data_IF_712802920915
#
_entry.id   IF_712802920915
#
_cell.length_a   1.000
_cell.length_b   1.000
_cell.length_c   1.000
_cell.angle_alpha   90.00
_cell.angle_beta   90.00
_cell.angle_gamma   90.00
#
_symmetry.space_group_name_H-M   'P 1'
#
loop_
_entity.id
_entity.type
_entity.pdbx_description
1 polymer ?
#
# COMPACT_ATOMS: atom_id res chain seq x y z
N UNK A 1 -7.50 83.14 33.88
CA UNK A 1 -7.16 82.04 33.61
C UNK A 1 -8.05 81.55 32.56
N UNK A 2 -7.03 81.00 31.38
CA UNK A 2 -7.26 80.99 29.61
C UNK A 2 -7.54 79.27 30.02
N UNK A 3 -9.22 79.59 30.07
CA UNK A 3 -9.89 77.52 29.76
C UNK A 3 -9.59 77.59 28.21
N UNK A 4 -9.15 76.58 28.21
CA UNK A 4 -8.66 76.15 26.81
C UNK A 4 -10.12 75.77 26.47
N UNK A 5 -10.62 75.83 25.32
CA UNK A 5 -12.02 75.04 24.90
C UNK A 5 -11.89 73.43 24.40
N UNK A 6 -11.49 72.44 25.14
CA UNK A 6 -10.81 70.99 24.42
C UNK A 6 -12.67 70.79 24.41
N UNK A 7 -13.47 71.00 22.82
CA UNK A 7 -14.83 71.11 22.59
C UNK A 7 -15.72 69.58 23.49
N UNK A 8 -16.45 69.57 24.26
CA UNK A 8 -16.81 68.04 24.46
C UNK A 8 -17.25 67.38 23.18
N UNK A 9 -17.41 67.72 22.09
CA UNK A 9 -17.39 66.32 21.22
C UNK A 9 -16.10 65.99 20.32
N UNK A 10 -14.94 67.19 21.10
CA UNK A 10 -14.10 66.27 20.10
C UNK A 10 -13.36 65.45 21.63
N UNK A 11 -13.67 65.40 22.66
CA UNK A 11 -13.05 64.80 23.97
C UNK A 11 -14.23 63.20 23.79
N UNK A 12 -16.00 63.22 23.31
CA UNK A 12 -16.72 62.08 22.89
C UNK A 12 -16.00 61.34 22.15
N UNK A 13 -15.46 61.62 20.75
CA UNK A 13 -15.14 61.21 19.40
C UNK A 13 -14.22 60.65 19.64
N UNK A 14 -13.01 61.21 20.83
CA UNK A 14 -11.82 60.15 21.17
C UNK A 14 -12.23 59.09 22.16
N UNK A 15 -13.09 59.77 22.73
CA UNK A 15 -13.35 58.36 24.08
C UNK A 15 -13.91 57.15 22.84
N UNK A 16 -15.17 57.61 22.13
CA UNK A 16 -15.75 56.61 21.22
C UNK A 16 -14.25 55.86 19.99
N UNK A 17 -13.30 56.49 20.03
CA UNK A 17 -12.70 55.78 19.09
C UNK A 17 -11.78 55.02 19.76
N UNK A 18 -11.03 54.90 21.31
CA UNK A 18 -10.66 54.50 22.31
C UNK A 18 -11.31 53.09 22.39
N UNK A 19 -12.55 53.36 22.89
CA UNK A 19 -13.64 52.21 23.31
C UNK A 19 -13.68 51.19 21.85
N UNK A 20 -13.43 51.78 20.39
CA UNK A 20 -13.71 50.82 19.03
C UNK A 20 -12.27 50.45 19.63
N UNK A 21 -11.39 50.92 19.67
CA UNK A 21 -9.87 50.20 19.46
C UNK A 21 -9.90 49.02 20.71
N UNK A 22 -10.54 49.77 21.97
CA UNK A 22 -9.83 48.43 22.56
C UNK A 22 -11.08 47.69 22.81
N UNK A 23 -11.96 47.71 22.36
CA UNK A 23 -12.91 46.74 21.76
C UNK A 23 -12.38 45.54 20.97
N UNK A 24 -11.54 46.22 19.90
CA UNK A 24 -11.01 45.38 18.51
C UNK A 24 -9.75 44.46 19.24
N UNK A 25 -8.98 45.34 19.69
CA UNK A 25 -7.99 44.82 20.92
C UNK A 25 -8.36 43.30 22.00
N UNK A 26 -9.43 43.84 22.40
CA UNK A 26 -10.08 42.82 23.58
C UNK A 26 -10.56 41.32 22.52
N UNK A 27 -10.97 41.63 21.37
CA UNK A 27 -11.61 40.97 20.46
C UNK A 27 -10.24 39.74 20.17
N UNK A 28 -8.88 40.44 19.64
CA UNK A 28 -8.18 39.87 19.15
C UNK A 28 -7.41 39.19 20.32
N UNK A 29 -7.39 39.41 21.62
CA UNK A 29 -6.17 38.86 22.60
C UNK A 29 -7.13 38.21 22.98
N UNK A 30 -8.39 38.08 22.90
CA UNK A 30 -9.34 36.98 23.54
C UNK A 30 -9.04 35.95 22.35
N UNK A 31 -9.11 36.05 21.46
CA UNK A 31 -8.64 34.70 20.13
C UNK A 31 -7.31 34.13 20.12
N UNK A 32 -6.55 35.10 20.81
CA UNK A 32 -5.04 34.77 21.21
C UNK A 32 -5.09 33.90 21.78
N UNK A 33 -5.50 34.42 23.05
CA UNK A 33 -5.61 34.07 24.48
C UNK A 33 -6.19 32.16 24.50
N UNK A 34 -7.17 32.24 23.30
CA UNK A 34 -7.69 30.80 23.40
C UNK A 34 -6.89 29.73 22.02
N UNK A 35 -6.55 30.36 21.01
CA UNK A 35 -6.31 29.98 20.35
C UNK A 35 -4.43 29.35 20.53
N UNK A 36 -4.05 30.18 21.17
CA UNK A 36 -2.58 30.18 21.53
C UNK A 36 -1.57 30.67 19.90
N UNK A 37 -2.36 31.36 18.67
CA UNK A 37 -1.67 31.68 17.86
C UNK A 37 -2.25 33.03 17.66
N UNK A 38 -1.77 34.15 17.14
CA UNK A 38 -2.12 35.16 16.47
C UNK A 38 -3.24 35.61 15.67
N UNK A 39 -4.01 36.38 16.23
CA UNK A 39 -5.67 36.20 15.99
C UNK A 39 -5.56 37.19 14.44
N UNK A 40 -4.63 37.97 13.75
CA UNK A 40 -4.35 38.38 12.72
C UNK A 40 -3.11 38.09 11.99
N UNK A 41 -2.73 36.90 11.40
CA UNK A 41 -1.42 36.33 10.91
C UNK A 41 -0.41 37.59 9.87
N UNK A 42 -1.78 37.98 9.40
CA UNK A 42 -0.95 38.88 7.89
C UNK A 42 -0.48 39.99 8.97
N UNK A 43 -1.50 40.62 9.60
CA UNK A 43 -0.55 42.10 10.52
C UNK A 43 0.32 42.00 11.43
N UNK A 44 0.87 40.25 12.04
CA UNK A 44 1.73 40.08 13.02
C UNK A 44 2.96 39.90 12.09
N UNK A 45 2.73 38.81 11.36
CA UNK A 45 3.67 38.38 10.62
C UNK A 45 4.61 38.99 8.87
N UNK A 46 3.37 39.83 8.89
CA UNK A 46 4.06 40.80 7.71
C UNK A 46 4.12 39.28 6.17
N UNK A 47 5.60 39.79 6.09
CA UNK A 47 6.06 38.65 4.61
C UNK A 47 6.26 37.12 5.13
N UNK A 48 6.00 37.13 6.02
CA UNK A 48 6.40 35.43 7.23
C UNK A 48 4.87 34.79 6.80
N UNK A 49 3.70 35.41 6.49
CA UNK A 49 3.04 34.19 5.86
C UNK A 49 2.80 33.53 5.21
N UNK A 50 3.70 34.31 4.18
CA UNK A 50 3.58 33.58 2.96
C UNK A 50 4.60 31.97 3.25
N UNK A 51 5.67 32.34 4.00
CA UNK A 51 6.28 30.98 4.62
C UNK A 51 5.52 29.92 5.63
N UNK A 52 4.36 30.56 6.62
CA UNK A 52 3.62 29.37 7.06
C UNK A 52 2.95 28.87 6.06
N UNK A 53 1.98 29.67 4.89
CA UNK A 53 1.59 29.02 4.36
C UNK A 53 2.24 27.76 3.34
N UNK A 54 3.54 28.05 2.96
CA UNK A 54 4.49 27.28 2.70
C UNK A 54 4.26 26.16 3.45
N UNK A 55 4.71 26.09 4.55
CA UNK A 55 4.83 24.75 5.74
C UNK A 55 3.63 24.08 5.84
N UNK A 56 2.71 24.93 5.84
CA UNK A 56 1.29 24.17 6.16
C UNK A 56 0.93 23.32 4.59
N UNK A 57 1.37 23.94 3.58
CA UNK A 57 1.25 23.33 1.94
C UNK A 57 2.28 21.91 2.14
N UNK A 58 3.21 22.16 2.82
CA UNK A 58 3.74 21.00 2.88
C UNK A 58 3.75 19.69 3.68
N UNK A 59 3.26 19.90 5.06
CA UNK A 59 2.69 19.06 6.17
C UNK A 59 1.18 18.49 4.85
N UNK A 60 0.01 19.45 4.61
CA UNK A 60 -0.72 18.80 4.12
C UNK A 60 -0.33 17.55 2.73
N UNK A 61 0.94 18.33 1.70
CA UNK A 61 1.50 17.08 1.11
C UNK A 61 1.83 15.54 1.57
N UNK A 62 2.41 16.31 2.83
CA UNK A 62 2.97 14.92 3.80
C UNK A 62 2.06 13.33 4.27
N UNK A 63 1.25 14.64 4.84
CA UNK A 63 -0.35 13.64 5.14
C UNK A 63 -0.78 12.92 3.67
N UNK A 64 -1.05 13.21 2.65
CA UNK A 64 -1.76 12.96 1.64
C UNK A 64 -0.85 11.54 0.80
N UNK A 65 0.80 11.75 0.68
CA UNK A 65 1.66 10.57 0.96
C UNK A 65 1.51 9.92 1.76
N UNK A 66 1.24 9.99 3.48
CA UNK A 66 0.71 8.63 4.45
C UNK A 66 -0.36 8.18 3.99
N UNK A 67 -1.40 9.10 3.81
CA UNK A 67 -2.66 8.35 3.31
C UNK A 67 -2.53 7.58 2.35
N UNK A 68 -1.91 7.78 1.21
CA UNK A 68 -1.64 7.12 -0.12
C UNK A 68 -0.85 5.68 -0.02
N UNK A 69 0.94 6.24 0.96
CA UNK A 69 1.32 4.46 1.80
C UNK A 69 0.67 3.26 2.61
N UNK A 70 -0.32 4.52 3.49
CA UNK A 70 -1.22 3.33 3.99
C UNK A 70 -1.97 2.27 2.97
N UNK A 71 -2.76 2.47 1.89
CA UNK A 71 -2.73 1.82 0.74
C UNK A 71 -2.08 1.05 -0.16
N UNK A 72 -0.85 1.44 -0.09
CA UNK A 72 0.12 0.96 -0.89
C UNK A 72 1.26 -0.48 0.22
N UNK A 73 0.54 -0.06 1.50
CA UNK A 73 0.97 -1.36 2.70
C UNK A 73 0.12 -1.77 3.04
N UNK A 74 -0.77 -1.94 2.56
CA UNK A 74 -1.88 -3.12 2.53
C UNK A 74 -2.03 -3.62 1.50
N UNK A 75 -1.35 -2.92 0.53
CA UNK A 75 -1.02 -4.01 -1.16
C UNK A 75 0.23 -4.95 -0.66
N UNK A 76 0.81 -4.33 -0.16
CA UNK A 76 2.18 -4.97 -0.61
C UNK A 76 1.67 -6.75 0.76
N UNK A 77 1.41 -6.06 2.08
CA UNK A 77 1.33 -7.27 3.04
C UNK A 77 0.11 -8.24 2.40
N UNK A 78 -1.42 -7.76 1.41
CA UNK A 78 -1.88 -8.70 1.05
C UNK A 78 -0.86 -9.59 -0.01
N UNK A 79 -0.05 -8.65 -0.83
CA UNK A 79 0.39 -10.18 -1.50
C UNK A 79 1.55 -10.77 -0.71
N UNK A 80 2.19 -10.32 0.47
CA UNK A 80 2.63 -11.06 1.10
C UNK A 80 2.44 -12.06 1.21
N UNK A 81 0.95 -12.23 1.79
CA UNK A 81 0.21 -13.28 2.72
C UNK A 81 -0.18 -14.11 0.95
N UNK A 82 -0.51 -13.98 -0.04
CA UNK A 82 -0.81 -14.80 -0.73
C UNK A 82 0.42 -15.46 -1.42
N UNK A 83 1.53 -14.77 -1.34
CA UNK A 83 2.78 -15.53 -1.76
C UNK A 83 3.03 -16.78 -0.91
N UNK A 84 3.15 -16.22 0.21
CA UNK A 84 3.33 -16.92 1.54
C UNK A 84 2.17 -18.55 1.32
N UNK A 85 1.03 -18.37 1.11
CA UNK A 85 0.35 -19.66 1.09
C UNK A 85 0.82 -20.02 -0.04
N UNK A 86 1.20 -19.62 -1.37
CA UNK A 86 1.68 -20.25 -2.62
C UNK A 86 2.98 -20.94 -2.34
N UNK A 87 3.64 -19.98 -1.31
CA UNK A 87 4.95 -21.04 -1.33
C UNK A 87 5.14 -22.34 -0.24
N UNK A 88 3.94 -22.53 0.97
CA UNK A 88 3.30 -23.22 1.71
C UNK A 88 3.11 -24.29 1.17
N UNK A 89 2.23 -23.98 0.03
CA UNK A 89 1.76 -25.07 -1.36
C UNK A 89 2.79 -25.70 -1.66
N UNK A 90 3.47 -25.20 -2.62
CA UNK A 90 4.63 -25.67 -3.12
C UNK A 90 5.75 -26.53 -1.76
N UNK A 91 5.97 -26.21 -0.78
CA UNK A 91 7.10 -26.72 0.38
C UNK A 91 6.36 -27.99 0.61
N UNK A 92 4.62 -27.65 0.65
CA UNK A 92 3.89 -29.64 0.95
C UNK A 92 3.83 -30.22 -0.44
N UNK A 93 3.43 -29.64 -1.69
CA UNK A 93 3.81 -31.03 -2.54
C UNK A 93 5.21 -31.62 -2.41
N UNK A 94 6.47 -31.05 -2.44
CA UNK A 94 7.80 -31.22 -1.94
C UNK A 94 7.86 -32.06 -1.00
N UNK A 95 7.22 -31.92 0.26
CA UNK A 95 7.29 -33.08 1.13
C UNK A 95 6.68 -34.16 0.57
N UNK A 96 5.36 -34.23 0.33
CA UNK A 96 4.73 -35.24 0.18
C UNK A 96 5.16 -36.30 -1.51
N UNK A 97 5.69 -35.81 -2.10
CA UNK A 97 6.57 -36.24 -3.42
C UNK A 97 7.82 -36.93 -2.85
N UNK A 98 8.78 -36.36 -1.92
CA UNK A 98 9.45 -36.61 -1.22
C UNK A 98 9.06 -37.60 -0.93
N UNK A 99 8.41 -38.09 0.28
CA UNK A 99 7.42 -39.19 0.66
C UNK A 99 7.51 -40.44 -0.26
N UNK A 100 6.21 -39.88 -1.49
CA UNK A 100 5.88 -40.85 -2.62
C UNK A 100 7.30 -41.37 -3.20
N UNK A 101 8.69 -41.09 -3.51
CA UNK A 101 9.98 -41.66 -3.96
C UNK A 101 10.59 -42.28 -3.01
N UNK A 102 10.08 -42.46 -1.95
CA UNK A 102 9.82 -43.68 -0.60
C UNK A 102 9.22 -44.76 -0.49
N UNK A 103 8.16 -44.66 -0.96
CA UNK A 103 7.30 -45.16 -1.13
C UNK A 103 5.72 -45.67 -2.10
N UNK A 104 5.81 -46.13 -3.49
CA UNK A 104 5.17 -45.97 -4.70
C UNK A 104 4.22 -46.82 -4.52
N UNK A 105 3.53 -46.83 -3.48
CA UNK A 105 1.89 -47.85 -3.16
C UNK A 105 1.22 -46.72 -3.87
N UNK A 106 -0.08 -47.72 -4.44
CA UNK A 106 -1.11 -46.70 -5.14
C UNK A 106 -1.45 -45.64 -4.25
N UNK A 107 -1.61 -46.15 -3.00
CA UNK A 107 -1.87 -44.79 -1.36
C UNK A 107 -1.41 -43.45 -1.39
N UNK A 108 -0.27 -44.11 -1.85
CA UNK A 108 1.01 -42.80 -1.76
C UNK A 108 0.44 -42.39 -3.28
N UNK A 109 0.79 -42.79 -3.62
CA UNK A 109 0.00 -41.74 -5.56
C UNK A 109 -0.47 -41.19 -5.39
N UNK A 110 -1.53 -41.81 -4.90
CA UNK A 110 -3.39 -41.17 -4.50
C UNK A 110 -2.67 -39.50 -3.47
N UNK A 111 -2.36 -39.78 -2.68
CA UNK A 111 -1.83 -38.84 -2.05
C UNK A 111 -1.26 -37.67 -2.32
N UNK A 112 -0.37 -37.67 -3.41
CA UNK A 112 0.60 -37.28 -4.11
C UNK A 112 -0.50 -36.40 -5.03
N UNK A 113 -0.47 -37.28 -6.27
CA UNK A 113 -2.18 -36.30 -6.81
C UNK A 113 -2.84 -35.69 -6.63
N UNK A 114 -3.86 -35.99 -4.78
CA UNK A 114 -4.31 -34.82 -4.35
C UNK A 114 -3.44 -33.72 -3.77
N UNK A 115 -2.59 -33.70 -3.23
CA UNK A 115 -1.19 -32.44 -2.93
C UNK A 115 -1.28 -31.81 -4.08
N UNK A 116 -0.78 -32.50 -5.37
CA UNK A 116 -0.55 -31.36 -6.76
C UNK A 116 -2.09 -30.46 -6.55
N UNK A 117 -2.98 -31.04 -6.65
CA UNK A 117 -4.36 -30.55 -7.52
C UNK A 117 -4.56 -29.91 -6.14
N UNK A 118 -4.27 -29.77 -4.79
CA UNK A 118 -4.29 -28.77 -4.13
C UNK A 118 -3.41 -27.82 -4.10
N UNK A 119 -2.37 -27.91 -4.54
CA UNK A 119 -1.69 -26.93 -4.91
C UNK A 119 -2.02 -25.82 -5.79
N UNK A 120 -2.72 -26.55 -7.11
CA UNK A 120 -2.75 -25.73 -7.97
C UNK A 120 -3.85 -24.63 -7.31
N UNK A 121 -4.89 -25.12 -6.91
CA UNK A 121 -5.89 -24.50 -6.46
C UNK A 121 -5.65 -23.85 -5.83
N UNK A 122 -4.74 -23.74 -4.69
CA UNK A 122 -3.88 -22.80 -3.75
C UNK A 122 -3.54 -21.46 -4.56
N UNK A 123 -2.72 -21.79 -5.42
CA UNK A 123 -1.80 -21.18 -6.32
C UNK A 123 -2.73 -20.21 -7.13
N UNK A 124 -3.76 -20.70 -7.71
CA UNK A 124 -4.87 -20.48 -8.67
C UNK A 124 -5.71 -19.23 -7.72
N UNK A 125 -6.22 -19.65 -6.44
CA UNK A 125 -7.17 -19.08 -5.68
C UNK A 125 -6.20 -17.70 -4.94
N UNK A 126 -5.19 -17.65 -4.87
CA UNK A 126 -3.89 -16.91 -4.07
C UNK A 126 -3.63 -15.82 -4.95
N UNK A 127 -3.38 -16.32 -6.45
CA UNK A 127 -3.25 -15.33 -7.62
C UNK A 127 -3.72 -14.30 -8.18
N UNK A 128 -5.58 -14.97 -7.54
CA UNK A 128 -6.93 -14.39 -7.98
C UNK A 128 -7.31 -13.09 -6.94
N UNK A 129 -6.54 -12.89 -5.67
CA UNK A 129 -7.10 -12.23 -4.49
C UNK A 129 -6.92 -10.86 -4.80
N UNK A 130 -8.02 -10.50 -4.69
CA UNK A 130 -8.39 -9.11 -4.27
C UNK A 130 -8.52 -8.41 -3.27
N UNK A 131 -7.75 -6.89 -3.37
CA UNK A 131 -7.49 -6.33 -2.30
C UNK A 131 -8.79 -4.45 -2.83
N UNK A 132 -9.80 -4.11 -2.71
CA UNK A 132 -10.12 -2.74 -2.85
C UNK A 132 -10.72 -2.60 -4.25
N UNK A 133 -11.52 -4.14 -4.18
CA UNK A 133 -11.82 -4.51 -5.86
C UNK A 133 -10.93 -4.20 -7.19
N UNK A 134 -9.29 -4.17 -6.90
CA UNK A 134 -8.46 -4.26 -7.60
C UNK A 134 -7.71 -5.80 -7.65
N UNK A 135 -6.66 -6.68 -8.40
CA UNK A 135 -6.43 -7.91 -8.22
C UNK A 135 -5.10 -7.22 -7.95
N UNK A 136 -4.78 -8.08 -7.15
CA UNK A 136 -2.92 -8.33 -6.30
C UNK A 136 -2.08 -8.05 -7.38
N UNK A 137 -2.19 -9.58 -8.09
CA UNK A 137 -1.24 -10.28 -8.93
C UNK A 137 -1.61 -10.03 -10.45
N UNK A 138 -2.39 -8.88 -10.92
CA UNK A 138 -2.48 -8.08 -12.46
C UNK A 138 -1.12 -7.72 -12.86
N UNK A 139 -0.29 -7.29 -12.38
CA UNK A 139 0.56 -6.39 -12.77
C UNK A 139 -0.27 -5.21 -12.93
N UNK A 140 -0.01 -4.43 -13.61
CA UNK A 140 -0.82 -3.18 -14.10
C UNK A 140 -2.27 -3.37 -14.74
N UNK A 141 -2.71 -4.54 -15.30
CA UNK A 141 -4.04 -5.30 -15.26
C UNK A 141 -4.92 -5.29 -14.47
N UNK A 142 -5.32 -4.60 -13.41
CA UNK A 142 -5.97 -4.71 -12.14
C UNK A 142 -7.55 -5.30 -12.03
N UNK A 143 -8.16 -4.95 -13.01
CA UNK A 143 -9.41 -4.99 -13.44
C UNK A 143 -9.94 -6.60 -13.75
N UNK A 144 -9.04 -7.56 -14.16
CA UNK A 144 -9.55 -8.43 -14.77
C UNK A 144 -8.22 -9.78 -13.97
N UNK A 145 -9.31 -10.93 -13.90
CA UNK A 145 -9.00 -11.86 -12.75
C UNK A 145 -7.11 -12.50 -13.48
N UNK A 146 -6.15 -12.19 -12.83
CA UNK A 146 -5.27 -12.70 -13.64
C UNK A 146 -4.67 -13.67 -13.86
N UNK A 147 -5.41 -14.86 -13.18
CA UNK A 147 -4.87 -16.52 -13.56
C UNK A 147 -6.10 -17.33 -13.86
N UNK A 148 -6.50 -18.26 -14.68
CA UNK A 148 -7.66 -19.02 -15.19
C UNK A 148 -6.85 -20.34 -14.91
N UNK A 149 -7.26 -21.31 -14.61
CA UNK A 149 -6.87 -22.52 -14.26
C UNK A 149 -7.00 -22.90 -15.96
N UNK A 150 -5.75 -23.68 -16.16
CA UNK A 150 -5.65 -24.56 -17.46
C UNK A 150 -5.51 -25.67 -17.41
N UNK A 151 -4.98 -26.33 -16.37
CA UNK A 151 -4.98 -27.44 -15.70
C UNK A 151 -5.56 -28.31 -16.87
N UNK A 152 -6.74 -28.67 -16.98
CA UNK A 152 -7.08 -29.88 -17.73
C UNK A 152 -7.29 -29.98 -18.99
N UNK A 153 -7.16 -28.53 -20.47
CA UNK A 153 -6.87 -28.43 -21.01
C UNK A 153 -5.43 -28.76 -21.33
N UNK A 154 -4.45 -28.33 -20.60
CA UNK A 154 -2.83 -28.93 -20.73
C UNK A 154 -2.13 -30.24 -20.22
N UNK A 155 -3.35 -30.43 -19.43
CA UNK A 155 -3.08 -31.78 -18.86
C UNK A 155 -3.82 -33.01 -20.24
N UNK A 156 -4.74 -32.82 -21.30
CA UNK A 156 -4.85 -33.29 -22.78
C UNK A 156 -4.33 -33.38 -23.06
N UNK A 157 -3.58 -32.03 -23.16
CA UNK A 157 -2.88 -31.78 -24.24
C UNK A 157 -0.90 -32.61 -24.19
N UNK A 158 -0.52 -32.65 -22.58
CA UNK A 158 0.20 -33.31 -22.60
C UNK A 158 0.32 -34.76 -22.90
N UNK A 159 -1.28 -35.59 -22.38
CA UNK A 159 -1.83 -36.81 -22.65
C UNK A 159 -1.79 -37.26 -24.47
N UNK A 160 -1.72 -36.34 -25.11
CA UNK A 160 -1.32 -36.70 -26.47
C UNK A 160 -0.25 -36.90 -27.03
N UNK A 161 0.25 -35.47 -26.36
CA UNK A 161 1.89 -35.45 -26.75
C UNK A 161 2.08 -36.84 -25.93
N UNK A 162 2.34 -37.26 -25.03
CA UNK A 162 3.21 -38.70 -24.36
C UNK A 162 2.72 -39.85 -25.40
N UNK A 163 1.47 -40.05 -25.81
CA UNK A 163 0.91 -41.19 -26.39
C UNK A 163 1.85 -40.94 -27.97
N UNK A 164 1.63 -39.80 -28.49
CA UNK A 164 2.34 -39.30 -29.72
C UNK A 164 3.89 -39.55 -29.49
N UNK A 165 4.45 -39.17 -28.39
CA UNK A 165 5.86 -39.54 -28.09
C UNK A 165 6.08 -40.85 -28.23
N UNK A 166 5.24 -42.08 -27.05
CA UNK A 166 5.82 -42.96 -27.31
C UNK A 166 5.52 -43.87 -28.20
N UNK A 167 4.45 -43.40 -28.99
CA UNK A 167 3.93 -43.99 -30.59
C UNK A 167 5.69 -43.66 -31.48
N UNK A 168 6.06 -42.55 -31.05
CA UNK A 168 7.39 -42.35 -32.13
C UNK A 168 8.53 -43.20 -31.54
N UNK A 169 8.79 -43.91 -30.43
CA UNK A 169 9.49 -44.54 -29.89
C UNK A 169 9.41 -46.03 -30.40
N UNK A 170 8.05 -46.55 -31.03
CA UNK A 170 7.47 -48.26 -31.30
C UNK A 170 7.35 -48.11 -29.68
N UNK A 171 6.94 -47.60 -28.61
CA UNK A 171 6.96 -48.06 -27.66
C UNK A 171 5.26 -47.89 -26.50
N UNK A 172 5.12 -48.57 -26.09
CA UNK A 172 3.82 -48.58 -24.74
C UNK A 172 3.58 -47.41 -24.04
N UNK A 173 3.07 -46.60 -23.42
CA UNK A 173 3.73 -45.40 -22.37
C UNK A 173 4.07 -46.27 -21.29
N UNK A 174 3.73 -47.72 -20.71
CA UNK A 174 3.91 -48.23 -20.01
C UNK A 174 5.43 -48.77 -19.66
N UNK A 175 6.44 -48.67 -21.43
CA UNK A 175 7.31 -49.45 -21.41
C UNK A 175 8.72 -48.11 -21.66
N UNK A 176 8.24 -46.73 -21.24
CA UNK A 176 9.24 -45.62 -21.45
C UNK A 176 9.81 -45.89 -20.44
N UNK A 177 11.17 -45.55 -20.16
CA UNK A 177 12.73 -45.00 -19.50
C UNK A 177 12.46 -44.03 -19.05
N UNK A 178 12.82 -43.78 -17.61
CA UNK A 178 13.23 -42.30 -16.52
C UNK A 178 14.14 -41.56 -18.14
N UNK A 179 14.98 -41.98 -18.54
CA UNK A 179 15.57 -40.91 -19.42
C UNK A 179 14.49 -40.27 -20.49
N UNK A 180 13.86 -41.46 -20.90
CA UNK A 180 12.58 -40.76 -22.27
C UNK A 180 11.88 -39.77 -21.64
N UNK A 181 11.14 -40.46 -20.66
CA UNK A 181 10.11 -39.41 -19.94
C UNK A 181 10.62 -37.97 -19.49
N UNK A 182 11.78 -38.31 -19.23
CA UNK A 182 12.62 -37.15 -18.45
C UNK A 182 12.83 -35.86 -19.59
N UNK A 183 13.08 -36.44 -21.08
CA UNK A 183 13.09 -36.05 -22.07
C UNK A 183 12.02 -35.15 -22.83
N UNK A 184 11.07 -35.83 -22.69
CA UNK A 184 9.83 -35.94 -22.61
C UNK A 184 9.30 -34.46 -22.14
N UNK A 185 9.21 -34.37 -20.77
CA UNK A 185 9.24 -33.06 -19.84
C UNK A 185 10.02 -31.80 -20.37
N UNK A 186 11.19 -32.53 -20.66
CA UNK A 186 11.77 -31.24 -20.97
C UNK A 186 11.68 -30.38 -21.87
N UNK A 187 11.60 -31.20 -23.15
CA UNK A 187 11.62 -31.01 -24.45
C UNK A 187 10.24 -30.60 -24.84
N UNK A 188 8.97 -31.05 -24.08
CA UNK A 188 7.70 -30.91 -24.66
C UNK A 188 6.72 -30.46 -23.71
N UNK A 189 6.63 -30.51 -22.37
CA UNK A 189 5.78 -30.84 -21.15
C UNK A 189 6.20 -28.86 -20.64
N UNK A 190 7.34 -29.11 -20.40
CA UNK A 190 7.76 -27.84 -20.01
C UNK A 190 8.04 -25.92 -20.52
N UNK A 191 8.15 -26.47 -22.25
CA UNK A 191 7.90 -25.52 -23.16
C UNK A 191 6.43 -24.63 -23.22
N UNK A 192 5.18 -25.76 -22.74
CA UNK A 192 4.09 -25.30 -22.37
C UNK A 192 3.43 -24.43 -21.34
N UNK A 193 4.44 -24.44 -20.36
CA UNK A 193 4.84 -23.51 -19.23
C UNK A 193 5.77 -22.45 -19.54
N UNK A 194 6.01 -21.95 -20.43
CA UNK A 194 6.98 -20.84 -21.01
C UNK A 194 6.62 -19.59 -20.68
N UNK A 195 6.93 -18.24 -20.65
CA UNK A 195 6.41 -17.07 -20.41
C UNK A 195 5.26 -16.91 -21.63
N UNK A 196 5.82 -17.09 -22.92
CA UNK A 196 5.17 -17.03 -23.87
C UNK A 196 3.66 -17.89 -23.91
N UNK A 197 3.49 -19.55 -23.82
CA UNK A 197 2.51 -20.05 -23.57
C UNK A 197 1.32 -19.88 -22.57
N UNK A 198 2.12 -19.15 -20.78
CA UNK A 198 1.36 -18.95 -20.32
C UNK A 198 0.85 -17.57 -20.61
N UNK A 199 1.32 -16.88 -21.14
CA UNK A 199 0.40 -15.10 -21.15
C UNK A 199 -0.10 -15.63 -22.75
N UNK A 200 -0.49 -16.20 -23.11
CA UNK A 200 -1.09 -16.68 -24.97
C UNK A 200 -2.18 -15.78 -24.35
N UNK A 201 -3.07 -15.27 -24.77
CA UNK A 201 -4.07 -14.53 -24.94
C UNK A 201 -5.47 -15.33 -25.37
N UNK A 202 -5.41 -16.50 -26.05
CA UNK A 202 -6.46 -17.43 -26.02
C UNK A 202 -6.77 -18.68 -25.45
N UNK A 203 -5.64 -19.01 -25.08
CA UNK A 203 -4.68 -20.51 -24.63
C UNK A 203 -4.64 -20.23 -23.17
N UNK A 204 -3.49 -19.28 -22.75
CA UNK A 204 -2.52 -18.76 -21.99
C UNK A 204 -3.46 -19.14 -20.77
N UNK A 205 -2.65 -19.47 -18.90
CA UNK A 205 -3.24 -19.10 -17.88
C UNK A 205 -3.02 -18.10 -17.43
N UNK A 206 -2.46 -16.88 -18.21
CA UNK A 206 -2.29 -15.69 -17.17
C UNK A 206 -3.06 -14.46 -17.73
N UNK A 207 -3.66 -13.44 -17.89
CA UNK A 207 -4.01 -12.02 -18.28
C UNK A 207 -3.34 -11.10 -17.91
N UNK A 208 -2.18 -11.28 -16.53
CA UNK A 208 -1.50 -10.32 -16.26
C UNK A 208 -1.00 -9.78 -17.19
N UNK A 209 -0.15 -8.74 -16.72
CA UNK A 209 0.68 -7.96 -17.12
C UNK A 209 2.38 -7.87 -16.50
N UNK A 210 3.44 -8.59 -17.68
CA UNK A 210 4.05 -8.99 -16.56
C UNK A 210 5.42 -8.00 -16.18
N UNK A 211 4.69 -6.37 -16.39
CA UNK A 211 4.88 -5.36 -15.89
C UNK A 211 4.05 -4.84 -14.11
N UNK A 212 4.87 -4.62 -13.04
CA UNK A 212 4.27 -4.76 -12.03
C UNK A 212 3.94 -3.28 -11.75
N UNK A 213 2.86 -2.59 -10.58
CA UNK A 213 2.55 -1.23 -10.57
C UNK A 213 3.34 -0.67 -9.48
N UNK A 214 3.87 0.76 -9.71
CA UNK A 214 4.55 0.96 -9.13
C UNK A 214 4.23 2.80 -8.32
N UNK A 215 4.62 2.66 -7.33
CA UNK A 215 3.68 3.66 -6.46
C UNK A 215 4.89 4.65 -5.79
N UNK A 216 3.98 6.59 -5.89
CA UNK A 216 5.12 7.18 -5.40
C UNK A 216 4.92 7.26 -3.64
N UNK A 217 6.06 7.01 -3.35
CA UNK A 217 6.00 7.09 -1.69
C UNK A 217 6.24 8.57 -0.51
N UNK A 218 6.90 9.12 -1.77
CA UNK A 218 7.75 10.17 -1.09
C UNK A 218 7.80 11.42 -2.39
N UNK A 219 7.97 12.70 -1.83
CA UNK A 219 8.35 13.25 -2.87
C UNK A 219 9.54 13.17 -4.00
N UNK A 220 10.56 12.58 -3.64
CA UNK A 220 11.69 11.61 -4.44
C UNK A 220 11.58 10.54 -4.87
N UNK A 221 10.83 9.52 -4.12
CA UNK A 221 10.54 8.39 -4.17
C UNK A 221 9.30 7.12 -4.32
N UNK A 222 9.68 6.77 -5.58
CA UNK A 222 8.60 5.82 -6.13
C UNK A 222 9.30 4.08 -6.09
N UNK A 223 8.45 3.29 -5.89
CA UNK A 223 8.37 1.83 -5.62
C UNK A 223 7.71 0.82 -6.39
N UNK A 224 8.00 -0.43 -6.83
CA UNK A 224 7.23 -1.21 -6.98
C UNK A 224 6.47 -1.64 -6.11
N UNK A 225 5.25 -1.32 -6.37
CA UNK A 225 4.31 -1.90 -5.02
C UNK A 225 3.25 -3.03 -5.29
N UNK A 226 3.30 -3.78 -6.26
CA UNK A 226 2.75 -5.38 -6.81
C UNK A 226 3.91 -5.82 -7.07
N UNK A 227 3.28 -7.26 -6.90
CA UNK A 227 3.53 -8.54 -7.95
C UNK A 227 2.82 -8.80 -9.40
N UNK A 228 2.76 -9.68 -9.74
CA UNK A 228 2.14 -10.43 -10.88
C UNK A 228 2.57 -11.69 -10.68
N UNK A 229 1.13 -12.55 -11.76
CA UNK A 229 1.22 -13.93 -11.78
C UNK A 229 1.78 -14.39 -12.83
N UNK A 230 2.32 -13.82 -13.62
CA UNK A 230 3.31 -14.36 -14.31
C UNK A 230 5.37 -14.85 -14.07
N UNK A 231 5.22 -15.05 -12.74
CA UNK A 231 6.33 -14.83 -12.50
C UNK A 231 6.97 -16.38 -12.31
N UNK A 232 8.03 -16.59 -12.76
CA UNK A 232 8.35 -18.12 -12.70
C UNK A 232 8.32 -19.35 -11.55
N UNK A 233 8.31 -18.59 -10.99
CA UNK A 233 7.99 -19.16 -8.78
C UNK A 233 6.16 -19.72 -9.58
N UNK A 234 5.29 -19.04 -10.13
CA UNK A 234 4.19 -19.24 -10.30
C UNK A 234 3.82 -20.39 -11.36
N UNK A 235 4.78 -20.36 -12.86
CA UNK A 235 4.46 -21.16 -13.39
C UNK A 235 5.61 -22.81 -13.30
N UNK A 236 6.36 -22.30 -12.80
CA UNK A 236 6.82 -23.65 -11.86
C UNK A 236 5.84 -24.94 -11.04
N UNK A 237 4.98 -23.52 -10.27
CA UNK A 237 4.38 -24.62 -9.11
C UNK A 237 3.22 -25.36 -10.21
N UNK A 238 2.77 -24.75 -10.66
CA UNK A 238 1.82 -25.29 -12.03
C UNK A 238 2.05 -26.23 -12.70
N UNK A 239 3.20 -26.31 -13.44
CA UNK A 239 3.96 -27.86 -13.89
C UNK A 239 4.09 -28.16 -13.23
N UNK A 240 5.03 -28.76 -11.72
CA UNK A 240 4.61 -29.43 -10.80
C UNK A 240 3.54 -29.83 -10.41
N UNK A 241 2.30 -29.32 -10.17
CA UNK A 241 1.54 -29.92 -9.81
C UNK A 241 0.42 -30.85 -11.20
N UNK A 242 0.54 -29.99 -12.51
CA UNK A 242 0.53 -30.44 -13.69
C UNK A 242 0.83 -32.43 -13.99
N UNK A 243 2.09 -32.25 -13.87
CA UNK A 243 3.17 -33.09 -13.60
C UNK A 243 2.86 -34.13 -13.26
N UNK A 244 2.58 -34.24 -12.14
CA UNK A 244 2.24 -34.99 -10.96
C UNK A 244 0.82 -35.23 -10.91
N UNK A 245 -0.36 -34.52 -11.30
CA UNK A 245 -1.62 -34.97 -11.59
C UNK A 245 -2.01 -35.57 -12.97
N UNK A 246 -0.94 -35.57 -13.94
CA UNK A 246 -1.43 -36.00 -15.76
C UNK A 246 0.17 -37.27 -15.51
N UNK A 247 0.85 -37.12 -15.28
CA UNK A 247 2.21 -38.24 -15.31
C UNK A 247 1.68 -39.43 -14.63
N UNK A 248 1.22 -39.05 -13.11
CA UNK A 248 1.70 -40.29 -12.07
C UNK A 248 0.56 -41.60 -12.33
N UNK A 249 -0.37 -40.91 -13.45
CA UNK A 249 -1.60 -41.72 -13.40
C UNK A 249 -1.37 -43.04 -14.53
N UNK A 250 -0.61 -42.59 -15.47
CA UNK A 250 -0.41 -43.42 -16.42
C UNK A 250 0.08 -44.60 -16.91
N UNK A 251 0.20 -45.24 -15.65
CA UNK A 251 0.96 -46.53 -15.63
C UNK A 251 2.15 -46.81 -16.24
N UNK A 252 3.37 -45.84 -15.74
CA UNK A 252 4.28 -45.95 -16.25
C UNK A 252 5.42 -46.53 -15.57
N UNK A 253 6.31 -47.43 -16.37
CA UNK A 253 7.51 -47.97 -15.38
C UNK A 253 7.99 -47.24 -14.33
N UNK A 254 8.15 -47.99 -12.86
CA UNK A 254 8.79 -47.63 -12.01
C UNK A 254 10.31 -46.58 -11.86
N UNK A 255 10.93 -46.70 -12.81
CA UNK A 255 12.07 -46.10 -13.49
C UNK A 255 11.33 -44.46 -13.89
N UNK A 256 10.41 -44.72 -14.62
CA UNK A 256 9.60 -43.40 -15.58
C UNK A 256 8.83 -42.82 -14.40
N UNK A 257 7.93 -43.14 -13.40
CA UNK A 257 7.74 -42.85 -12.21
C UNK A 257 8.46 -42.07 -11.18
N UNK A 258 9.85 -42.81 -11.17
CA UNK A 258 10.54 -41.92 -10.19
C UNK A 258 11.14 -40.68 -11.04
N UNK A 259 11.09 -40.83 -12.27
CA UNK A 259 11.52 -39.77 -13.03
C UNK A 259 10.51 -38.05 -13.06
N UNK A 260 9.60 -38.43 -13.18
CA UNK A 260 8.31 -37.76 -13.28
C UNK A 260 8.26 -37.08 -11.65
N UNK A 261 8.29 -37.88 -10.71
CA UNK A 261 8.52 -37.53 -9.06
C UNK A 261 9.52 -36.56 -8.81
N UNK A 262 10.98 -37.10 -9.33
CA UNK A 262 12.12 -36.21 -9.17
C UNK A 262 11.93 -34.94 -9.67
N UNK A 263 11.54 -34.86 -11.05
CA UNK A 263 11.51 -33.23 -12.08
C UNK A 263 10.37 -32.63 -11.17
N UNK A 264 9.17 -33.36 -10.81
CA UNK A 264 8.12 -32.05 -10.04
C UNK A 264 8.42 -32.06 -8.75
N UNK A 265 9.34 -32.45 -7.92
CA UNK A 265 10.53 -32.18 -6.59
C UNK A 265 11.45 -30.67 -7.04
N UNK A 266 11.71 -31.10 -8.42
CA UNK A 266 12.74 -29.87 -8.52
C UNK A 266 11.73 -28.51 -9.08
N UNK A 267 10.56 -29.07 -9.92
CA UNK A 267 10.31 -27.54 -10.33
C UNK A 267 9.36 -27.10 -9.04
N UNK A 268 8.65 -27.80 -8.22
CA UNK A 268 7.76 -27.75 -7.04
C UNK A 268 9.14 -26.94 -5.89
N UNK A 269 10.69 -26.90 -5.94
CA UNK A 269 11.46 -26.64 -5.10
C UNK A 269 11.75 -25.36 -5.83
N UNK A 270 12.08 -25.59 -7.01
CA UNK A 270 12.42 -24.00 -7.88
C UNK A 270 10.88 -22.95 -8.01
N UNK A 271 10.03 -22.74 -7.98
CA UNK A 271 8.82 -22.48 -7.43
C UNK A 271 8.82 -21.85 -6.16
N UNK A 272 8.88 -22.32 -5.08
CA UNK A 272 9.03 -22.07 -3.51
C UNK A 272 10.28 -20.89 -3.47
N UNK A 273 11.71 -21.46 -4.20
CA UNK A 273 12.86 -20.48 -4.09
C UNK A 273 12.28 -18.93 -5.04
N UNK A 274 11.95 -18.79 -6.09
CA UNK A 274 11.33 -18.11 -6.90
C UNK A 274 9.97 -17.21 -5.92
N UNK A 275 9.29 -17.52 -5.37
CA UNK A 275 8.51 -17.29 -4.29
C UNK A 275 9.07 -16.63 -3.65
N UNK A 276 9.78 -16.79 -2.95
CA UNK A 276 10.39 -16.60 -1.73
C UNK A 276 11.47 -15.41 -2.15
N UNK A 277 11.91 -15.22 -3.80
CA UNK A 277 12.63 -14.11 -4.08
C UNK A 277 11.93 -13.03 -4.24
N UNK A 278 10.30 -12.88 -4.68
CA UNK A 278 9.23 -12.49 -5.36
C UNK A 278 9.36 -11.92 -3.45
N UNK A 279 8.21 -12.25 -2.78
CA UNK A 279 8.54 -11.84 -1.22
C UNK A 279 9.77 -11.12 -0.89
N UNK A 280 10.89 -11.79 -1.17
CA UNK A 280 12.21 -10.58 -0.85
C UNK A 280 11.72 -9.20 -1.15
N UNK A 281 11.92 -9.18 -2.53
CA UNK A 281 11.55 -7.57 -3.13
C UNK A 281 10.61 -7.04 -2.67
N UNK A 282 9.31 -7.76 -2.22
CA UNK A 282 8.36 -6.53 -1.87
C UNK A 282 8.65 -6.37 -0.14
N UNK A 283 9.56 -7.55 0.36
CA UNK A 283 9.55 -6.75 1.68
C UNK A 283 10.59 -5.62 1.66
N UNK A 284 11.63 -5.71 0.80
CA UNK A 284 12.19 -4.17 0.57
C UNK A 284 11.70 -3.27 0.25
N UNK A 285 10.36 -3.71 -0.14
CA UNK A 285 9.46 -2.44 -1.14
C UNK A 285 8.58 -1.95 0.07
N UNK A 286 8.22 -2.60 1.44
CA UNK A 286 7.57 -2.81 2.46
C UNK A 286 8.84 -1.47 3.54
N UNK A 287 9.85 -1.98 3.70
CA UNK A 287 10.71 -1.33 4.66
C UNK A 287 10.71 -0.06 3.78
N UNK A 288 11.17 0.25 2.21
CA UNK A 288 10.91 1.41 2.13
C UNK A 288 9.71 2.40 2.30
N UNK A 289 8.62 2.07 2.55
CA UNK A 289 7.19 2.61 2.80
C UNK A 289 7.76 3.15 4.11
N UNK A 290 7.78 2.20 4.93
CA UNK A 290 8.12 2.67 6.24
C UNK A 290 9.14 3.77 6.69
N UNK A 291 10.25 3.42 6.00
CA UNK A 291 11.24 4.90 6.15
C UNK A 291 11.14 5.99 5.45
N UNK A 292 9.70 5.92 4.53
CA UNK A 292 9.39 7.35 3.98
C UNK A 292 8.53 7.57 4.57
N UNK A 293 7.53 6.97 5.68
CA UNK A 293 6.76 7.52 6.52
C UNK A 293 7.73 8.44 7.56
N UNK A 294 8.43 7.44 8.09
CA UNK A 294 9.58 7.91 9.45
C UNK A 294 10.12 9.14 9.10
N UNK A 295 10.31 9.82 7.58
CA UNK A 295 10.86 10.82 7.15
C UNK A 295 9.83 11.67 6.80
N UNK A 296 8.57 11.43 6.23
CA UNK A 296 7.49 12.38 6.35
C UNK A 296 6.78 12.90 7.44
N UNK A 297 6.99 12.25 8.87
CA UNK A 297 6.68 12.31 9.94
C UNK A 297 7.52 13.10 10.66
N UNK A 298 9.28 13.26 10.78
CA UNK A 298 9.94 13.60 11.12
C UNK A 298 9.94 15.37 10.07
N UNK A 299 9.59 15.49 9.19
CA UNK A 299 9.52 16.08 8.25
C UNK A 299 8.16 17.15 9.04
N UNK A 300 7.01 16.53 9.16
CA UNK A 300 6.09 17.28 9.54
C UNK A 300 6.19 17.84 10.66
N UNK A 301 7.06 16.66 11.58
CA UNK A 301 7.05 17.67 13.11
C UNK A 301 8.05 18.47 13.65
N UNK A 302 8.76 18.76 12.80
CA UNK A 302 10.15 20.07 12.43
C UNK A 302 9.18 21.36 11.97
N UNK A 303 8.35 21.13 10.67
CA UNK A 303 7.62 21.72 10.03
C UNK A 303 6.25 22.68 11.16
N UNK A 304 5.98 22.04 11.56
CA UNK A 304 4.93 21.91 12.92
C UNK A 304 5.10 22.78 13.78
N UNK A 305 7.12 22.49 14.83
CA UNK A 305 7.17 22.97 15.49
C UNK A 305 7.59 24.61 15.16
N UNK A 306 8.33 24.56 13.65
CA UNK A 306 8.43 26.15 13.35
C UNK A 306 7.47 26.77 13.38
N UNK A 307 6.22 26.40 12.56
CA UNK A 307 4.88 26.83 12.54
C UNK A 307 4.24 27.70 14.13
N UNK A 308 4.38 26.85 14.50
CA UNK A 308 4.46 27.35 16.12
C UNK A 308 5.30 28.32 16.75
N UNK A 309 6.56 28.34 16.56
CA UNK A 309 7.38 29.65 16.86
C UNK A 309 7.03 30.92 15.87
N UNK A 310 6.64 30.40 14.83
CA UNK A 310 6.01 31.38 13.80
C UNK A 310 4.54 32.45 13.98
N UNK A 311 3.67 31.44 14.68
CA UNK A 311 2.24 31.77 14.77
C UNK A 311 2.00 31.86 16.24
N UNK A 312 2.67 31.49 17.11
CA UNK A 312 2.45 31.54 18.36
C UNK A 312 2.57 32.81 19.32
N UNK A 313 1.86 33.00 20.15
CA UNK A 313 1.73 33.83 21.13
C UNK A 313 1.97 33.00 22.72
N UNK A 314 1.88 34.07 23.31
CA UNK A 314 2.26 33.60 25.23
C UNK A 314 0.48 34.08 25.24
N UNK A 315 -0.05 32.81 25.58
CA UNK A 315 -1.44 32.67 26.17
C UNK A 315 -1.32 33.36 27.52
N UNK A 316 -0.26 33.37 28.36
CA UNK A 316 -0.64 34.07 29.61
C UNK A 316 -0.26 35.46 29.63
N UNK A 317 0.24 36.09 28.97
CA UNK A 317 0.07 37.78 27.91
C UNK A 317 -0.60 38.10 27.74
N UNK A 318 -1.55 37.23 26.80
CA UNK A 318 -2.81 37.47 26.06
C UNK A 318 -3.78 37.65 27.10
N UNK A 319 -3.94 36.62 27.84
CA UNK A 319 -5.21 36.53 29.24
C UNK A 319 -4.46 37.59 29.68
N UNK A 320 -3.51 38.09 30.33
CA UNK A 320 -3.42 39.35 30.89
C UNK A 320 -4.19 40.28 30.26
N UNK A 321 -3.60 40.78 28.94
CA UNK A 321 -4.12 41.42 28.31
C UNK A 321 -5.40 41.98 27.94
N UNK A 322 -5.85 40.82 27.97
CA UNK A 322 -7.83 40.86 28.30
C UNK A 322 -8.09 41.13 29.59
N UNK A 323 -7.69 40.89 30.25
CA UNK A 323 -8.03 41.53 31.58
C UNK A 323 -8.01 42.92 31.96
N UNK A 324 -6.88 43.21 31.54
CA UNK A 324 -6.27 44.73 31.78
C UNK A 324 -7.36 45.53 30.67
N UNK A 325 -7.81 45.17 29.45
CA UNK A 325 -8.58 45.62 28.61
C UNK A 325 -9.86 45.61 28.88
N UNK A 326 -10.28 44.71 29.35
CA UNK A 326 -11.78 44.28 30.12
C UNK A 326 -11.80 45.79 31.38
N UNK A 327 -11.08 46.01 32.22
CA UNK A 327 -10.62 47.21 33.62
C UNK A 327 -10.91 48.31 32.59
N UNK A 328 -10.16 48.42 31.58
CA UNK A 328 -9.91 49.99 31.05
C UNK A 328 -11.51 50.42 30.23
N UNK A 329 -12.15 49.59 29.43
CA UNK A 329 -13.49 49.43 29.48
C UNK A 329 -14.13 49.63 29.91
N UNK A 330 -14.83 48.93 30.56
CA UNK A 330 -15.61 49.58 32.32
C UNK A 330 -15.16 51.21 32.75
N UNK A 331 -13.65 51.32 32.87
CA UNK A 331 -13.71 52.47 33.19
C UNK A 331 -13.69 53.20 32.51
N UNK A 332 -13.93 53.24 30.64
CA UNK A 332 -14.13 54.15 29.72
C UNK A 332 -15.71 54.26 29.49
N UNK A 333 -16.73 53.42 29.65
CA UNK A 333 -18.13 53.45 29.66
C UNK A 333 -18.12 54.31 31.02
N UNK A 334 -17.73 53.84 32.37
CA UNK A 334 -18.30 54.90 33.41
C UNK A 334 -17.71 56.26 33.09
N UNK A 335 -16.76 56.59 32.31
CA UNK A 335 -16.29 58.23 32.39
C UNK A 335 -17.46 58.32 31.15
N UNK A 336 -17.57 57.85 29.83
CA UNK A 336 -18.78 58.09 29.06
C UNK A 336 -20.08 58.41 29.72
N UNK A 337 -20.29 57.63 30.56
CA UNK A 337 -21.95 57.80 31.35
C UNK A 337 -21.51 58.97 32.24
N UNK A 338 -20.22 59.50 32.80
CA UNK A 338 -20.02 61.01 33.61
C UNK A 338 -20.22 61.91 32.98
N UNK A 339 -19.88 61.68 31.40
CA UNK A 339 -19.14 63.09 31.08
C UNK A 339 -20.76 63.47 30.34
N UNK A 340 -21.94 62.59 29.79
CA UNK A 340 -22.99 62.09 29.09
C UNK A 340 -23.88 62.94 30.41
N UNK A 341 -23.89 63.07 31.44
CA UNK A 341 -24.56 63.30 32.96
C UNK A 341 -23.97 64.68 33.19
N UNK A 342 -22.87 65.20 32.20
CA UNK A 342 -22.59 66.73 32.76
C UNK A 342 -22.82 67.44 31.85
N UNK A 343 -23.58 66.90 30.22
CA UNK A 343 -24.69 67.95 29.02
C UNK A 343 -24.95 69.24 29.88
N UNK A 344 -24.85 70.29 29.02
CA UNK A 344 -25.81 71.62 29.87
C UNK A 344 -27.31 71.21 29.74
N UNK A 345 -27.32 70.58 28.99
CA UNK A 345 -29.48 69.95 28.90
C UNK A 345 -29.30 69.96 30.79
N UNK A 346 -28.54 69.54 31.60
CA UNK A 346 -28.85 69.18 32.92
C UNK A 346 -28.90 70.34 33.59
N UNK A 347 -28.15 71.60 33.42
CA UNK A 347 -28.14 72.67 34.05
C UNK A 347 -28.76 73.72 33.67
N UNK A 348 -29.39 73.62 32.66
CA UNK A 348 -30.59 74.69 32.31
C UNK A 348 -32.50 73.82 32.76
#
# INVERSE_FOLDING_TARGET
>A
MKTSFTSTSAIQNILRQTISQSQKLLSSSSTEAATGTYADLGVSLGSGVAKTISMSSVIDQAASFKNSNALVSLRLESSQSSLSTMQTAADSLVSNLTALLGNQDESALAVAQQSATDALSQMVSASNTVVNGEYLFGGINLSSKPLTDQSAAVSSQIDSALQTYADGLGKSIGDLSGTEISSFISDTVEPMFSEASWTDPTSGWSTAASTNMSSRISGSEVIQSSANANSQGMRYLALASVLVSTLSAKGLSSDAQRAVTSAAINYASGASSNLVSQQSQLGLSQERVEKANDALDAQTTILQNKLVDLEGVDTYEASTQVKSLETQLETAYTLVNKLQSLSLVNYL
#
